data_IF_294498275747
#
_entry.id   IF_294498275747
#
_cell.length_a   1.000
_cell.length_b   1.000
_cell.length_c   1.000
_cell.angle_alpha   90.00
_cell.angle_beta   90.00
_cell.angle_gamma   90.00
#
_symmetry.space_group_name_H-M   'P 1'
#
loop_
_entity.id
_entity.type
_entity.pdbx_description
1 polymer ?
#
# COMPACT_ATOMS: atom_id res chain seq x y z
N UNK A 1 -0.97 -27.33 16.19
CA UNK A 1 -0.62 -26.52 16.80
C UNK A 1 0.53 -25.72 16.12
N UNK A 2 1.86 -25.96 16.24
CA UNK A 2 3.21 -25.56 15.54
C UNK A 2 3.52 -25.21 13.61
N UNK A 3 2.71 -26.95 13.24
CA UNK A 3 2.41 -26.61 11.74
C UNK A 3 1.11 -25.70 11.42
N UNK A 4 -0.02 -25.68 11.85
CA UNK A 4 -1.31 -24.36 12.01
C UNK A 4 -0.54 -23.39 12.12
N UNK A 5 0.38 -22.66 13.33
CA UNK A 5 1.08 -21.46 13.00
C UNK A 5 1.71 -21.41 11.93
N UNK A 6 3.04 -22.02 11.44
CA UNK A 6 3.86 -21.67 10.40
C UNK A 6 2.98 -21.38 9.49
N UNK A 7 1.55 -22.13 8.82
CA UNK A 7 1.09 -21.88 7.80
C UNK A 7 0.19 -20.73 8.05
N UNK A 8 -0.30 -19.62 9.02
CA UNK A 8 -0.78 -19.12 9.39
C UNK A 8 0.16 -17.80 8.87
N UNK A 9 1.63 -17.81 9.45
CA UNK A 9 2.67 -16.97 9.39
C UNK A 9 3.18 -16.66 7.94
N UNK A 10 2.90 -17.92 6.86
CA UNK A 10 3.40 -18.09 6.06
C UNK A 10 2.08 -17.14 4.77
N UNK A 11 0.72 -17.46 5.07
CA UNK A 11 -0.16 -16.71 4.78
C UNK A 11 -0.48 -15.17 4.54
N UNK A 12 0.03 -14.91 6.04
CA UNK A 12 0.09 -13.32 6.58
C UNK A 12 1.55 -12.99 5.58
N UNK A 13 2.36 -13.53 5.64
CA UNK A 13 3.69 -13.11 4.74
C UNK A 13 3.47 -13.22 3.11
N UNK A 14 2.61 -13.88 2.37
CA UNK A 14 2.12 -13.99 1.23
C UNK A 14 1.24 -12.74 0.96
N UNK A 15 0.44 -12.39 1.69
CA UNK A 15 -0.76 -11.39 1.61
C UNK A 15 -0.12 -9.93 1.75
N UNK A 16 0.86 -9.57 2.63
CA UNK A 16 2.02 -8.44 3.12
C UNK A 16 2.42 -8.07 1.71
N UNK A 17 2.86 -9.71 1.19
CA UNK A 17 3.63 -9.08 -0.22
C UNK A 17 2.68 -8.73 -1.73
N UNK A 18 1.45 -9.11 -0.99
CA UNK A 18 0.48 -8.82 -2.44
C UNK A 18 0.20 -7.15 -2.27
N UNK A 19 0.17 -6.75 -0.73
CA UNK A 19 -0.23 -5.88 -0.57
C UNK A 19 1.11 -4.48 -0.87
N UNK A 20 2.35 -4.68 -0.83
CA UNK A 20 3.30 -4.18 -1.06
C UNK A 20 3.08 -3.93 -2.96
N UNK A 21 3.16 -4.97 -3.95
CA UNK A 21 3.04 -4.67 -4.92
C UNK A 21 2.14 -4.10 -5.30
N UNK A 22 0.91 -3.88 -4.80
CA UNK A 22 -0.27 -2.78 -4.97
C UNK A 22 -0.06 -1.43 -4.90
N UNK A 23 0.83 -1.14 -3.65
CA UNK A 23 1.18 -0.52 -3.20
C UNK A 23 2.55 0.61 -4.72
N UNK A 24 3.49 -0.36 -4.75
CA UNK A 24 4.27 -0.33 -5.97
C UNK A 24 3.84 0.06 -7.13
N UNK A 25 2.66 -0.38 -7.17
CA UNK A 25 1.56 -0.37 -8.86
C UNK A 25 0.65 1.02 -8.83
N UNK A 26 0.12 1.30 -7.34
CA UNK A 26 -0.28 2.88 -7.63
C UNK A 26 0.45 4.62 -7.37
N UNK A 27 1.65 3.61 -6.54
CA UNK A 27 2.93 4.88 -6.72
C UNK A 27 3.42 4.93 -8.50
N UNK A 28 3.32 3.72 -9.39
CA UNK A 28 3.91 4.03 -10.47
C UNK A 28 2.17 4.49 -11.37
N UNK A 29 1.06 4.22 -11.14
CA UNK A 29 -0.21 5.20 -11.64
C UNK A 29 0.19 6.47 -10.92
N UNK A 30 0.59 6.64 -10.16
CA UNK A 30 0.29 8.20 -9.33
C UNK A 30 1.71 8.93 -10.01
N UNK A 31 2.56 8.34 -10.03
CA UNK A 31 3.78 9.27 -11.00
C UNK A 31 3.53 9.32 -12.46
N UNK A 32 2.99 8.10 -13.43
CA UNK A 32 2.40 8.43 -14.80
C UNK A 32 0.91 9.87 -14.76
N UNK A 33 0.52 9.42 -13.51
CA UNK A 33 -0.84 10.49 -13.55
C UNK A 33 -0.40 12.29 -13.60
N UNK A 34 0.68 11.77 -12.13
CA UNK A 34 1.54 13.94 -12.20
C UNK A 34 2.10 14.14 -13.41
N UNK A 35 2.60 13.29 -14.51
CA UNK A 35 2.87 13.95 -16.03
C UNK A 35 2.12 14.35 -17.07
N UNK A 36 0.24 13.98 -16.75
CA UNK A 36 -0.59 14.55 -17.10
C UNK A 36 -0.83 15.84 -16.98
N UNK A 37 0.23 16.67 -17.07
CA UNK A 37 -0.33 18.16 -17.32
C UNK A 37 -0.64 18.85 -18.60
N UNK A 38 -1.28 19.87 -18.38
CA UNK A 38 -2.37 20.30 -19.81
C UNK A 38 -1.95 21.88 -19.62
N UNK A 39 -1.31 22.61 -20.74
CA UNK A 39 -1.13 23.97 -20.99
C UNK A 39 -2.45 24.61 -20.34
N UNK A 40 -2.89 25.78 -20.22
CA UNK A 40 -4.28 26.27 -20.35
C UNK A 40 -4.84 26.43 -21.50
N UNK A 41 -3.45 26.82 -22.65
CA UNK A 41 -3.72 26.90 -24.33
C UNK A 41 -4.70 25.64 -24.87
N UNK A 42 -4.27 24.59 -24.70
CA UNK A 42 -5.10 23.21 -24.69
C UNK A 42 -6.66 23.34 -24.51
N UNK A 43 -6.86 24.15 -23.46
CA UNK A 43 -8.48 24.31 -23.17
C UNK A 43 -8.86 25.48 -24.03
N UNK A 44 -8.38 26.02 -25.13
CA UNK A 44 -8.94 26.92 -25.78
C UNK A 44 -10.05 26.70 -26.87
N UNK A 45 -11.02 26.54 -26.62
CA UNK A 45 -12.19 26.40 -27.98
C UNK A 45 -12.57 27.29 -28.71
N UNK A 46 -12.03 28.45 -28.64
CA UNK A 46 -12.75 29.93 -29.32
C UNK A 46 -13.27 30.78 -28.51
N UNK A 47 -13.77 30.14 -27.49
CA UNK A 47 -14.13 31.53 -26.10
C UNK A 47 -13.59 31.29 -24.46
N UNK A 48 -14.14 32.41 -24.25
CA UNK A 48 -13.46 32.85 -22.87
C UNK A 48 -13.41 31.91 -22.25
N UNK A 49 -13.97 30.67 -22.06
CA UNK A 49 -14.37 29.70 -20.75
C UNK A 49 -13.10 28.61 -20.58
N UNK A 50 -11.66 29.17 -21.31
CA UNK A 50 -10.86 28.53 -21.16
C UNK A 50 -10.06 28.63 -19.90
N UNK A 51 -9.61 29.40 -19.63
CA UNK A 51 -9.46 29.78 -17.66
C UNK A 51 -10.22 28.84 -17.02
N UNK A 52 -11.57 28.66 -17.25
CA UNK A 52 -12.26 28.09 -16.27
C UNK A 52 -12.30 26.26 -16.09
N UNK A 53 -11.84 25.96 -17.61
CA UNK A 53 -11.53 24.73 -17.99
C UNK A 53 -10.53 24.46 -17.27
N UNK A 54 -9.41 25.02 -17.25
CA UNK A 54 -7.92 24.73 -17.01
C UNK A 54 -7.81 24.51 -15.75
N UNK A 55 -8.44 25.07 -14.55
CA UNK A 55 -8.88 25.55 -13.56
C UNK A 55 -9.25 24.23 -13.14
N UNK A 56 -10.49 23.78 -13.95
CA UNK A 56 -11.00 22.40 -13.30
C UNK A 56 -10.54 21.24 -13.48
N UNK A 57 -9.53 21.39 -14.57
CA UNK A 57 -8.46 20.22 -14.40
C UNK A 57 -7.44 20.30 -13.73
N UNK A 58 -7.22 21.27 -13.09
CA UNK A 58 -5.60 21.29 -12.44
C UNK A 58 -5.98 20.70 -10.89
N UNK A 59 -7.41 21.60 -10.84
CA UNK A 59 -7.99 20.87 -9.40
C UNK A 59 -8.17 18.83 -9.63
N UNK A 60 -8.83 18.72 -10.77
CA UNK A 60 -9.25 17.32 -10.62
C UNK A 60 -8.00 16.17 -11.02
N UNK A 61 -6.86 16.95 -11.27
CA UNK A 61 -5.70 16.48 -11.51
C UNK A 61 -4.54 16.38 -10.01
N UNK A 62 -5.06 17.23 -9.55
CA UNK A 62 -4.23 17.72 -8.02
C UNK A 62 -5.10 16.24 -7.29
N UNK A 63 -6.03 16.52 -7.38
CA UNK A 63 -7.20 15.44 -6.46
C UNK A 63 -6.96 13.74 -6.33
N UNK A 64 -6.63 13.81 -7.82
CA UNK A 64 -6.32 12.26 -8.53
C UNK A 64 -4.97 11.69 -7.90
N UNK A 65 -3.90 12.34 -8.40
CA UNK A 65 -2.77 12.33 -7.98
C UNK A 65 -2.48 12.25 -6.06
N UNK A 66 -3.27 12.92 -5.26
CA UNK A 66 -3.33 13.16 -4.31
C UNK A 66 -4.14 11.43 -3.71
N UNK A 67 -4.87 11.34 -4.10
CA UNK A 67 -5.87 9.76 -4.19
C UNK A 67 -4.91 8.72 -4.42
N UNK A 68 -4.35 8.99 -5.17
CA UNK A 68 -3.41 7.58 -5.66
C UNK A 68 -2.19 7.69 -4.62
N UNK A 69 -1.56 8.44 -4.40
CA UNK A 69 -0.59 8.49 -3.35
C UNK A 69 -1.10 8.21 -2.33
N UNK A 70 -2.33 8.27 -1.71
CA UNK A 70 -3.13 7.88 -0.41
C UNK A 70 -3.19 6.52 -0.68
N UNK A 71 -3.64 6.35 -1.65
CA UNK A 71 -3.74 4.40 -1.60
C UNK A 71 -2.54 3.87 -1.43
N UNK A 72 -1.31 4.71 -2.03
CA UNK A 72 0.19 3.49 -2.37
C UNK A 72 0.61 3.61 -0.55
N UNK A 73 0.30 4.56 -0.19
CA UNK A 73 0.33 4.50 1.19
C UNK A 73 -0.36 3.82 2.50
N UNK A 74 -1.26 3.76 2.07
CA UNK A 74 -2.66 3.12 2.87
C UNK A 74 -2.10 1.14 2.48
N UNK A 75 -2.05 0.45 1.60
CA UNK A 75 -1.77 -0.35 0.84
C UNK A 75 -0.10 -0.70 1.26
N UNK A 76 1.07 -0.03 1.41
CA UNK A 76 2.10 -0.21 1.77
C UNK A 76 2.03 -0.37 4.09
N UNK A 77 1.36 0.42 4.27
CA UNK A 77 1.12 0.39 5.94
C UNK A 77 0.19 -1.04 5.98
N UNK A 78 -0.44 -1.76 4.87
CA UNK A 78 -1.68 -3.09 5.90
C UNK A 78 0.05 -3.75 4.98
N UNK A 79 0.59 -3.80 3.95
CA UNK A 79 1.78 -4.62 3.55
C UNK A 79 2.48 -4.91 5.55
N UNK A 80 2.92 -4.18 5.99
CA UNK A 80 3.93 -3.33 6.87
C UNK A 80 2.93 -4.21 8.58
N UNK A 81 1.95 -4.49 8.29
CA UNK A 81 1.22 -4.31 9.58
C UNK A 81 1.00 -6.08 9.79
N UNK A 82 0.74 -6.76 8.47
CA UNK A 82 0.54 -8.19 8.22
C UNK A 82 2.15 -8.86 8.63
N UNK A 83 3.16 -7.98 7.89
CA UNK A 83 4.56 -8.61 8.04
C UNK A 83 4.78 -8.44 9.67
N UNK A 84 4.50 -7.25 10.82
CA UNK A 84 4.70 -7.24 11.63
C UNK A 84 3.70 -8.21 12.98
N UNK A 85 2.87 -8.38 11.84
CA UNK A 85 1.84 -9.82 12.95
C UNK A 85 2.63 -11.02 12.82
N UNK A 86 3.56 -11.20 11.47
CA UNK A 86 3.56 -12.44 11.08
C UNK A 86 5.10 -12.81 11.93
N UNK A 87 5.85 -11.94 12.14
CA UNK A 87 6.68 -12.10 12.59
C UNK A 87 6.79 -12.26 14.17
N UNK A 88 5.91 -11.08 15.06
CA UNK A 88 5.13 -11.83 16.47
C UNK A 88 4.41 -12.79 16.65
N UNK A 89 3.92 -13.89 15.70
CA UNK A 89 3.08 -14.91 15.93
C UNK A 89 4.70 -16.19 16.14
N UNK A 90 5.59 -15.83 15.15
CA UNK A 90 6.40 -16.56 15.25
C UNK A 90 7.70 -16.57 16.23
N UNK A 91 7.43 -15.29 17.26
CA UNK A 91 8.39 -15.00 17.99
C UNK A 91 7.64 -15.49 19.20
N UNK A 92 6.39 -15.56 19.61
CA UNK A 92 5.45 -15.72 20.51
C UNK A 92 5.78 -17.63 20.93
N UNK A 93 5.68 -17.85 19.13
CA UNK A 93 5.62 -19.77 19.21
C UNK A 93 7.40 -19.85 19.59
N UNK A 94 8.54 -19.63 19.15
CA UNK A 94 9.91 -19.84 19.79
C UNK A 94 9.49 -19.77 21.21
N UNK A 95 9.07 -18.75 21.94
CA UNK A 95 9.01 -18.47 23.49
C UNK A 95 8.29 -19.42 24.40
N UNK A 96 7.29 -19.70 23.33
CA UNK A 96 5.97 -21.18 24.21
C UNK A 96 7.33 -22.53 24.02
N UNK A 97 7.67 -22.97 22.93
CA UNK A 97 8.62 -23.86 22.56
C UNK A 97 9.91 -24.10 23.54
N UNK A 98 10.75 -22.96 23.83
CA UNK A 98 11.18 -22.97 24.86
C UNK A 98 10.99 -23.38 26.08
N UNK A 99 10.20 -22.76 27.09
CA UNK A 99 9.18 -22.99 27.98
C UNK A 99 8.87 -24.49 28.20
N UNK A 100 8.57 -24.98 27.18
CA UNK A 100 7.98 -26.31 27.08
C UNK A 100 9.27 -27.22 27.29
N UNK A 101 10.29 -27.20 26.46
CA UNK A 101 11.72 -27.30 26.66
C UNK A 101 11.89 -27.62 28.03
N UNK A 102 11.96 -26.87 28.80
CA UNK A 102 12.28 -26.29 29.88
C UNK A 102 11.49 -27.04 31.25
N UNK A 103 10.39 -27.27 30.70
CA UNK A 103 9.45 -28.13 31.71
C UNK A 103 9.77 -29.61 31.16
N UNK A 104 10.33 -30.75 30.32
CA UNK A 104 10.28 -31.75 29.63
C UNK A 104 11.65 -31.90 29.91
N UNK A 105 12.37 -31.40 30.24
CA UNK A 105 13.98 -31.51 30.66
C UNK A 105 14.06 -31.63 32.32
N UNK A 106 13.34 -31.39 33.19
CA UNK A 106 12.92 -31.93 34.33
C UNK A 106 12.16 -33.20 34.99
#
# INVERSE_FOLDING_TARGET
>A
MADELNVVTDALRVESRKWHRLSDSMMSVKLAAERLTLAPTAFYIGQVSGDVHSVAYDEFHAFLTKVLGEAATEFDEIGAVLRDLADRYDEADAVIALDLNDVYRR
#
